data_IF_562948142773
#
_entry.id   IF_562948142773
#
_cell.length_a   1.000
_cell.length_b   1.000
_cell.length_c   1.000
_cell.angle_alpha   90.00
_cell.angle_beta   90.00
_cell.angle_gamma   90.00
#
_symmetry.space_group_name_H-M   'P 1'
#
loop_
_entity.id
_entity.type
_entity.pdbx_description
1 polymer ?
#
# COMPACT_ATOMS: atom_id res chain seq x y z
N UNK A 1 39.45 -43.04 -11.92
CA UNK A 1 38.10 -42.48 -11.30
C UNK A 1 38.77 -40.99 -11.31
N UNK A 2 37.98 -40.11 -12.43
CA UNK A 2 38.22 -38.76 -13.05
C UNK A 2 37.04 -37.99 -11.82
N UNK A 3 37.53 -37.01 -11.07
CA UNK A 3 36.80 -36.23 -10.39
C UNK A 3 36.23 -35.21 -11.05
N UNK A 4 35.26 -34.88 -11.57
CA UNK A 4 34.55 -33.54 -12.23
C UNK A 4 34.31 -32.66 -11.33
N UNK A 5 35.38 -31.57 -11.33
CA UNK A 5 34.94 -30.22 -10.36
C UNK A 5 33.88 -29.72 -10.88
N UNK A 6 32.72 -29.32 -11.16
CA UNK A 6 31.62 -28.64 -11.76
C UNK A 6 31.87 -27.55 -11.01
N UNK A 7 32.40 -26.06 -11.65
CA UNK A 7 32.75 -24.73 -11.50
C UNK A 7 30.81 -24.31 -11.45
N UNK A 8 30.47 -23.95 -10.44
CA UNK A 8 29.46 -22.84 -10.30
C UNK A 8 30.24 -21.44 -11.04
N UNK A 9 29.76 -21.12 -12.07
CA UNK A 9 30.07 -19.82 -12.91
C UNK A 9 28.92 -18.98 -11.52
N UNK A 10 29.31 -18.34 -10.65
CA UNK A 10 28.69 -16.61 -10.39
C UNK A 10 28.50 -15.93 -11.83
N UNK A 11 27.64 -16.11 -12.34
CA UNK A 11 27.78 -14.85 -13.41
C UNK A 11 27.88 -13.42 -12.26
N UNK A 12 28.72 -13.24 -12.19
CA UNK A 12 28.25 -11.81 -11.99
C UNK A 12 28.10 -10.41 -12.70
N UNK A 13 26.06 -10.63 -12.68
CA UNK A 13 25.57 -9.59 -13.73
C UNK A 13 26.33 -7.71 -12.74
N UNK A 14 27.40 -7.80 -14.02
CA UNK A 14 27.78 -6.34 -14.12
C UNK A 14 27.08 -5.44 -14.37
N UNK A 15 26.13 -4.53 -13.53
CA UNK A 15 25.04 -3.70 -14.12
C UNK A 15 26.01 -2.62 -15.03
N UNK A 16 24.87 -1.91 -16.07
CA UNK A 16 25.61 -1.49 -17.31
C UNK A 16 26.07 0.20 -16.59
N UNK A 17 27.40 0.63 -16.52
CA UNK A 17 27.41 1.83 -16.56
C UNK A 17 26.82 3.23 -17.20
N UNK A 18 26.02 3.88 -16.86
CA UNK A 18 24.73 4.53 -17.19
C UNK A 18 25.38 6.17 -16.58
N UNK A 19 26.49 6.35 -15.50
CA UNK A 19 26.60 6.97 -14.85
C UNK A 19 27.52 8.56 -16.02
N UNK A 20 27.75 8.02 -17.36
CA UNK A 20 27.86 9.30 -18.17
C UNK A 20 26.58 9.73 -18.88
N UNK A 21 25.43 9.01 -19.06
CA UNK A 21 24.43 9.13 -20.11
C UNK A 21 23.39 10.14 -19.50
N UNK A 22 22.60 10.83 -20.69
CA UNK A 22 21.77 11.14 -20.27
C UNK A 22 20.17 11.21 -20.64
N UNK A 23 18.97 11.03 -19.72
CA UNK A 23 17.81 10.30 -20.21
C UNK A 23 16.57 12.05 -21.10
N UNK A 24 16.49 11.45 -22.24
CA UNK A 24 16.02 12.21 -22.96
C UNK A 24 14.26 12.56 -22.41
N UNK A 25 13.82 13.63 -21.76
CA UNK A 25 12.75 14.47 -21.87
C UNK A 25 12.19 14.25 -22.79
N UNK A 26 11.02 14.62 -23.32
CA UNK A 26 9.82 14.46 -24.32
C UNK A 26 8.15 15.30 -23.96
N UNK A 27 8.26 15.11 -22.84
CA UNK A 27 6.65 16.29 -22.24
C UNK A 27 6.82 16.23 -20.36
N UNK A 28 6.59 17.62 -20.14
CA UNK A 28 6.02 18.73 -20.47
C UNK A 28 7.71 19.22 -21.49
N UNK A 29 7.42 19.37 -22.36
CA UNK A 29 8.43 20.54 -23.29
C UNK A 29 9.21 21.82 -22.63
N UNK A 30 9.92 22.50 -23.67
CA UNK A 30 10.42 23.81 -23.19
C UNK A 30 9.43 25.00 -23.35
N UNK A 31 8.75 25.87 -22.40
CA UNK A 31 7.40 26.57 -22.64
C UNK A 31 5.97 26.03 -22.32
N UNK A 32 6.25 24.86 -22.44
CA UNK A 32 4.67 25.03 -22.48
C UNK A 32 3.79 24.61 -21.24
N UNK A 33 2.72 25.49 -21.63
CA UNK A 33 1.54 25.78 -20.99
C UNK A 33 0.66 24.55 -20.64
N UNK A 34 0.57 24.53 -19.71
CA UNK A 34 -0.47 23.44 -19.20
C UNK A 34 -1.87 24.02 -18.36
N UNK A 35 -3.11 23.30 -19.24
CA UNK A 35 -4.85 23.64 -18.38
C UNK A 35 -4.48 22.51 -17.86
N UNK A 36 -3.79 22.01 -17.01
CA UNK A 36 -4.12 20.28 -16.20
C UNK A 36 -3.91 20.61 -14.54
N UNK A 37 -4.93 20.43 -13.72
CA UNK A 37 -4.06 20.03 -12.57
C UNK A 37 -3.58 18.78 -12.12
N UNK A 38 -3.19 17.98 -13.32
CA UNK A 38 -2.35 16.85 -13.18
C UNK A 38 -1.34 16.72 -14.70
N UNK A 39 -0.46 16.82 -14.29
CA UNK A 39 0.83 16.75 -15.00
C UNK A 39 1.50 15.39 -15.69
N UNK A 40 1.40 14.91 -16.54
CA UNK A 40 2.12 13.46 -16.97
C UNK A 40 3.08 13.60 -17.53
N UNK A 41 4.56 13.64 -16.59
CA UNK A 41 6.10 13.80 -17.49
C UNK A 41 6.51 12.77 -17.89
N UNK A 42 7.15 12.63 -18.72
CA UNK A 42 7.17 11.74 -19.79
C UNK A 42 9.01 11.52 -20.45
N UNK A 43 9.53 10.80 -20.62
CA UNK A 43 10.82 10.60 -21.21
C UNK A 43 10.99 9.72 -22.20
N UNK A 44 12.38 9.29 -22.73
CA UNK A 44 12.43 7.67 -23.52
C UNK A 44 13.20 6.84 -22.20
N UNK A 45 12.93 5.41 -22.69
CA UNK A 45 13.70 4.76 -22.15
C UNK A 45 15.11 5.32 -22.00
N UNK A 46 16.31 4.53 -20.99
CA UNK A 46 17.46 4.67 -21.37
C UNK A 46 18.29 3.31 -21.09
N UNK A 47 18.64 2.67 -21.61
CA UNK A 47 18.96 1.68 -21.64
C UNK A 47 20.08 1.25 -20.65
N UNK A 48 20.31 0.04 -19.62
CA UNK A 48 20.72 -0.04 -18.47
C UNK A 48 20.34 0.66 -17.53
N UNK A 49 18.66 1.39 -17.16
CA UNK A 49 18.30 2.13 -16.22
C UNK A 49 16.98 1.19 -16.08
N UNK A 50 17.11 1.19 -14.30
CA UNK A 50 16.32 0.00 -14.01
C UNK A 50 14.86 0.94 -13.30
N UNK A 51 15.43 2.11 -13.17
CA UNK A 51 14.50 3.06 -12.47
C UNK A 51 14.52 4.56 -12.78
N UNK A 52 13.91 5.57 -12.77
CA UNK A 52 13.91 6.47 -12.97
C UNK A 52 13.40 7.86 -11.72
N UNK A 53 14.79 8.84 -11.55
CA UNK A 53 14.19 9.60 -10.50
C UNK A 53 13.53 11.14 -11.17
N UNK A 54 12.70 11.14 -10.70
CA UNK A 54 12.06 12.55 -11.44
C UNK A 54 12.11 13.97 -10.26
N UNK A 55 12.73 14.68 -10.52
CA UNK A 55 12.61 16.20 -10.08
C UNK A 55 11.83 17.14 -10.71
N UNK A 56 11.23 17.34 -9.40
CA UNK A 56 10.42 18.85 -10.05
C UNK A 56 10.60 20.09 -8.66
N UNK A 57 10.58 21.15 -9.34
CA UNK A 57 10.76 22.65 -8.54
C UNK A 57 10.04 23.92 -8.65
N UNK A 58 9.54 24.63 -8.27
CA UNK A 58 9.16 25.79 -8.64
C UNK A 58 9.89 27.28 -9.19
N UNK A 59 9.49 28.25 -9.02
CA UNK A 59 10.62 29.55 -9.65
C UNK A 59 11.18 29.56 -8.40
N UNK A 60 11.33 29.40 -7.25
CA UNK A 60 11.86 29.93 -6.01
C UNK A 60 12.79 28.58 -5.97
N UNK A 61 13.15 27.86 -6.42
CA UNK A 61 13.87 26.35 -6.41
C UNK A 61 13.50 25.92 -5.24
N UNK A 62 12.11 25.60 -4.62
CA UNK A 62 11.94 24.56 -3.66
C UNK A 62 11.81 23.34 -4.91
N UNK A 63 12.51 22.21 -4.29
CA UNK A 63 11.88 21.42 -4.79
C UNK A 63 10.59 20.53 -4.30
N UNK A 64 9.46 20.73 -5.13
CA UNK A 64 7.80 20.07 -5.38
C UNK A 64 7.76 18.57 -5.28
N UNK A 65 8.35 17.68 -5.89
CA UNK A 65 8.62 16.43 -5.99
C UNK A 65 10.01 15.88 -6.07
N UNK A 66 10.54 14.90 -5.63
CA UNK A 66 11.48 13.98 -5.63
C UNK A 66 10.50 12.71 -5.64
N UNK A 67 10.36 11.69 -7.01
CA UNK A 67 9.97 10.39 -7.00
C UNK A 67 10.81 9.39 -7.64
N UNK A 68 10.91 8.07 -7.29
CA UNK A 68 11.18 7.21 -7.99
C UNK A 68 10.34 6.61 -8.82
N UNK A 69 10.31 5.98 -10.23
CA UNK A 69 9.06 4.91 -10.62
C UNK A 69 9.75 4.11 -11.73
N UNK A 70 9.79 2.77 -11.79
CA UNK A 70 9.71 2.41 -12.83
C UNK A 70 9.80 2.54 -14.30
N UNK A 71 8.64 3.04 -14.53
CA UNK A 71 7.79 3.20 -15.80
C UNK A 71 8.73 4.45 -16.44
N UNK A 72 8.74 5.02 -17.57
CA UNK A 72 9.22 5.90 -18.35
C UNK A 72 8.22 7.39 -18.30
N UNK A 73 7.62 7.44 -17.66
CA UNK A 73 6.25 8.21 -17.06
C UNK A 73 5.87 8.33 -15.87
N UNK A 74 5.21 9.28 -15.33
CA UNK A 74 4.70 9.79 -14.16
C UNK A 74 3.52 10.76 -14.38
N UNK A 75 2.26 10.41 -13.94
CA UNK A 75 1.30 11.56 -13.67
C UNK A 75 1.57 12.50 -12.19
N UNK A 76 1.47 13.47 -11.74
CA UNK A 76 1.95 14.19 -10.74
C UNK A 76 0.78 15.36 -10.43
N UNK A 77 -0.10 15.50 -9.47
CA UNK A 77 -0.74 16.75 -8.85
C UNK A 77 0.57 18.33 -9.29
N UNK A 78 -0.54 19.23 -9.53
CA UNK A 78 0.43 20.33 -9.72
C UNK A 78 -0.64 21.47 -9.69
N UNK A 79 0.25 22.12 -8.96
CA UNK A 79 -1.13 23.62 -8.45
C UNK A 79 -0.61 24.10 -9.34
N UNK A 80 -1.65 25.61 -9.72
CA UNK A 80 -1.14 27.05 -10.85
C UNK A 80 0.22 27.21 -10.59
N UNK A 81 0.81 27.50 -11.94
CA UNK A 81 2.68 28.03 -11.14
C UNK A 81 3.80 27.61 -12.37
N UNK A 82 4.57 28.33 -12.09
CA UNK A 82 5.79 27.81 -13.25
C UNK A 82 6.77 26.98 -12.04
N UNK A 83 7.08 25.83 -13.40
CA UNK A 83 8.24 24.87 -12.66
C UNK A 83 9.28 24.43 -13.84
N UNK A 84 9.97 23.67 -13.30
CA UNK A 84 11.14 23.13 -13.60
C UNK A 84 11.24 21.85 -13.39
N UNK A 85 11.66 20.90 -14.78
CA UNK A 85 11.80 19.75 -14.21
C UNK A 85 12.97 18.78 -14.47
N UNK A 86 13.55 17.83 -14.24
CA UNK A 86 14.41 17.11 -14.74
C UNK A 86 14.43 15.52 -13.88
N UNK A 87 15.16 14.47 -15.15
CA UNK A 87 14.65 12.88 -14.75
C UNK A 87 16.25 12.14 -14.80
N UNK A 88 17.12 11.59 -14.64
CA UNK A 88 17.50 10.78 -14.14
C UNK A 88 17.54 8.91 -14.50
N UNK A 89 18.14 8.44 -15.15
CA UNK A 89 17.69 6.87 -15.01
C UNK A 89 18.67 6.14 -13.59
N UNK A 90 18.42 5.07 -12.88
CA UNK A 90 19.24 4.67 -11.87
C UNK A 90 19.07 2.99 -12.29
N UNK A 91 19.88 2.32 -11.55
CA UNK A 91 20.33 1.28 -11.81
C UNK A 91 20.81 0.38 -10.25
N UNK A 92 20.51 -0.83 -10.06
CA UNK A 92 21.39 -1.27 -8.46
C UNK A 92 22.51 -0.45 -8.05
N UNK A 93 23.76 0.12 -9.18
CA UNK A 93 24.86 0.52 -8.76
C UNK A 93 25.25 1.78 -9.48
N UNK A 94 24.68 2.40 -10.12
CA UNK A 94 24.79 3.20 -11.25
C UNK A 94 23.93 4.63 -11.01
N UNK A 95 23.68 5.73 -11.37
CA UNK A 95 22.53 7.06 -11.70
C UNK A 95 23.32 7.34 -12.22
N UNK A 96 22.78 7.65 -13.69
CA UNK A 96 23.15 8.96 -14.67
C UNK A 96 23.11 9.91 -14.24
N UNK A 97 23.08 10.86 -14.92
CA UNK A 97 22.94 12.75 -15.00
C UNK A 97 21.43 13.13 -15.27
N UNK A 98 21.35 13.97 -14.68
CA UNK A 98 20.22 14.81 -14.65
C UNK A 98 19.95 15.02 -16.23
N UNK A 99 18.86 14.71 -16.34
CA UNK A 99 18.02 15.74 -18.13
C UNK A 99 18.86 16.92 -17.64
N UNK A 100 18.75 18.26 -18.84
CA UNK A 100 18.71 19.40 -18.93
C UNK A 100 17.20 19.70 -17.85
N UNK A 101 17.29 20.70 -17.26
CA UNK A 101 16.08 21.18 -16.59
C UNK A 101 15.49 21.82 -17.65
N UNK A 102 13.85 21.43 -17.45
CA UNK A 102 12.85 21.89 -18.38
C UNK A 102 11.68 22.55 -18.07
N UNK A 103 11.29 23.88 -18.29
CA UNK A 103 10.47 25.03 -17.56
C UNK A 103 9.07 24.83 -18.44
N UNK A 104 8.17 24.30 -17.47
CA UNK A 104 6.41 24.65 -18.42
C UNK A 104 5.65 25.17 -17.09
N UNK A 105 4.58 25.82 -17.26
CA UNK A 105 3.43 26.89 -16.45
C UNK A 105 2.19 25.61 -16.09
N UNK A 106 1.84 25.91 -15.39
CA UNK A 106 0.33 25.12 -14.81
C UNK A 106 -0.36 26.39 -14.79
N UNK A 107 -1.49 26.72 -15.30
CA UNK A 107 -2.62 27.35 -15.38
C UNK A 107 -4.03 26.80 -15.50
N UNK A 108 -5.04 27.44 -14.38
CA UNK A 108 -6.40 27.18 -13.74
C UNK A 108 -6.87 27.09 -15.53
N UNK A 109 -7.42 26.06 -15.26
CA UNK A 109 -9.04 26.17 -16.42
C UNK A 109 -10.09 25.91 -16.42
N UNK A 110 -10.88 26.48 -16.80
CA UNK A 110 -12.50 26.09 -16.52
C UNK A 110 -13.03 25.23 -17.22
N UNK A 111 -12.57 24.43 -17.93
CA UNK A 111 -12.66 23.63 -18.44
C UNK A 111 -12.36 22.18 -17.91
N UNK A 112 -13.20 21.25 -17.62
CA UNK A 112 -12.94 20.43 -16.41
C UNK A 112 -12.40 18.87 -17.67
N UNK A 113 -12.15 18.66 -18.70
CA UNK A 113 -12.29 18.13 -19.37
C UNK A 113 -10.52 17.02 -19.69
N UNK A 114 -9.63 18.28 -19.01
CA UNK A 114 -8.51 17.14 -18.72
C UNK A 114 -7.96 17.79 -17.55
N UNK A 115 -9.20 17.91 -16.47
CA UNK A 115 -9.04 17.83 -15.29
C UNK A 115 -8.99 16.22 -14.23
N UNK A 116 -8.70 16.42 -13.48
CA UNK A 116 -8.82 14.97 -12.40
C UNK A 116 -9.36 15.61 -10.99
N UNK A 117 -10.33 14.34 -10.57
CA UNK A 117 -10.76 14.55 -9.35
C UNK A 117 -9.12 14.19 -8.05
N UNK A 118 -8.83 14.60 -6.86
CA UNK A 118 -7.35 13.97 -6.30
C UNK A 118 -8.32 13.16 -5.53
N UNK A 119 -8.64 11.81 -5.31
CA UNK A 119 -9.09 11.21 -4.27
C UNK A 119 -8.13 11.19 -2.85
N UNK A 120 -8.27 12.00 -1.83
CA UNK A 120 -7.40 11.59 -0.78
C UNK A 120 -7.39 10.56 0.50
N UNK A 121 -8.74 9.92 0.22
CA UNK A 121 -9.36 9.44 1.48
C UNK A 121 -10.69 7.93 1.12
N UNK A 122 -10.47 6.68 1.16
CA UNK A 122 -9.28 5.94 1.83
C UNK A 122 -8.14 5.77 0.51
N UNK A 123 -7.13 5.39 1.12
CA UNK A 123 -5.76 4.70 -0.02
C UNK A 123 -6.35 3.67 -0.30
N UNK A 124 -5.88 3.46 -2.03
CA UNK A 124 -5.88 2.13 -2.70
C UNK A 124 -5.99 1.14 -1.91
N UNK A 125 -6.92 -0.03 -1.93
CA UNK A 125 -6.67 -1.34 -1.74
C UNK A 125 -6.85 -1.09 0.00
N UNK A 126 -7.47 0.29 0.74
CA UNK A 126 -7.63 -0.16 2.18
C UNK A 126 -8.86 -1.34 1.93
N UNK A 127 -8.34 -1.81 3.60
CA UNK A 127 -9.19 -2.98 3.79
C UNK A 127 -9.67 -2.75 5.23
N UNK A 128 -11.20 -2.64 5.57
CA UNK A 128 -11.37 -2.50 6.94
C UNK A 128 -12.79 -3.97 7.10
N UNK A 129 -12.87 -3.71 8.24
CA UNK A 129 -14.41 -4.42 9.20
C UNK A 129 -15.39 -3.25 10.03
N UNK A 130 -15.13 -1.99 9.14
CA UNK A 130 -16.15 -1.21 9.33
C UNK A 130 -16.99 -0.78 8.07
N UNK A 131 -18.57 -0.87 8.00
CA UNK A 131 -19.24 -0.38 7.00
C UNK A 131 -19.59 1.19 7.35
N UNK A 132 -18.60 1.80 8.00
CA UNK A 132 -19.04 3.30 8.52
C UNK A 132 -17.42 3.65 8.35
N UNK A 133 -17.00 4.41 7.34
CA UNK A 133 -15.77 5.32 6.67
C UNK A 133 -16.46 6.07 5.79
N UNK A 134 -14.94 7.37 5.51
CA UNK A 134 -15.49 8.46 4.79
C UNK A 134 -14.68 8.47 3.39
N UNK A 135 -15.63 8.35 2.54
CA UNK A 135 -14.72 8.82 1.00
C UNK A 135 -14.39 9.73 1.03
N UNK A 136 -13.72 10.31 0.52
CA UNK A 136 -12.74 11.87 0.40
C UNK A 136 -12.18 12.21 -0.90
N UNK A 137 -11.77 13.60 -1.09
CA UNK A 137 -11.76 13.79 -2.72
C UNK A 137 -10.96 15.49 -2.42
N UNK A 138 -10.00 15.96 -2.82
CA UNK A 138 -9.29 17.00 -2.77
C UNK A 138 -10.49 18.02 -3.83
N UNK A 139 -10.73 19.51 -3.41
CA UNK A 139 -11.63 20.34 -3.70
C UNK A 139 -11.03 20.20 -5.67
N UNK A 140 -11.93 20.73 -6.40
CA UNK A 140 -11.07 21.48 -7.62
C UNK A 140 -11.96 22.63 -7.78
N UNK A 141 -12.04 23.81 -7.63
CA UNK A 141 -12.63 24.82 -7.20
C UNK A 141 -13.35 25.69 -8.13
N UNK A 142 -13.09 24.71 -9.96
CA UNK A 142 -13.90 25.32 -11.10
C UNK A 142 -14.76 24.22 -10.85
N UNK A 143 -15.04 23.31 -9.96
CA UNK A 143 -16.34 22.09 -10.38
C UNK A 143 -17.53 22.64 -9.37
N UNK A 144 -18.79 22.76 -10.66
CA UNK A 144 -19.60 22.68 -9.22
C UNK A 144 -20.44 21.57 -8.55
N UNK A 145 -20.15 20.68 -9.29
CA UNK A 145 -20.55 19.40 -7.90
C UNK A 145 -19.90 18.57 -8.60
N UNK A 146 -19.92 16.88 -7.57
CA UNK A 146 -19.35 15.91 -7.87
C UNK A 146 -20.66 14.96 -8.19
N UNK A 147 -19.91 13.83 -8.89
CA UNK A 147 -21.10 12.52 -9.43
C UNK A 147 -19.92 11.21 -8.72
N UNK A 148 -20.83 10.78 -7.99
CA UNK A 148 -20.03 9.42 -6.84
C UNK A 148 -20.22 8.22 -7.58
N UNK A 149 -19.49 7.14 -7.94
CA UNK A 149 -20.45 5.55 -7.86
C UNK A 149 -19.36 4.45 -7.39
N UNK A 150 -20.36 3.79 -6.56
CA UNK A 150 -19.37 2.56 -6.16
C UNK A 150 -19.98 1.14 -6.84
N UNK A 151 -19.19 0.47 -7.63
CA UNK A 151 -19.02 -0.84 -7.65
C UNK A 151 -18.23 -1.87 -7.18
N UNK A 152 -19.35 -2.64 -7.15
CA UNK A 152 -18.93 -4.19 -6.51
C UNK A 152 -18.49 -5.14 -7.34
N UNK A 153 -17.15 -5.33 -7.05
CA UNK A 153 -16.01 -6.15 -7.86
C UNK A 153 -16.42 -7.77 -7.86
N UNK A 154 -16.79 -8.00 -6.73
CA UNK A 154 -16.88 -9.43 -5.98
C UNK A 154 -18.30 -9.94 -6.99
N UNK A 155 -19.29 -8.72 -7.70
CA UNK A 155 -20.44 -9.69 -7.78
C UNK A 155 -20.23 -8.82 -9.45
N UNK A 156 -19.75 -9.01 -10.35
CA UNK A 156 -18.75 -8.90 -11.45
C UNK A 156 -19.34 -7.16 -12.06
N UNK A 157 -18.85 -6.43 -11.49
CA UNK A 157 -18.82 -4.92 -11.55
C UNK A 157 -20.00 -4.29 -11.69
N UNK A 158 -21.10 -4.95 -10.78
CA UNK A 158 -22.72 -3.76 -10.70
C UNK A 158 -22.44 -2.72 -9.78
N UNK A 159 -23.03 -1.42 -10.14
CA UNK A 159 -23.11 -0.29 -9.30
C UNK A 159 -24.04 -0.22 -8.52
N UNK A 160 -23.87 -0.85 -6.62
CA UNK A 160 -24.68 -0.82 -5.82
C UNK A 160 -24.61 0.25 -5.02
N UNK A 161 -23.95 2.00 -5.85
CA UNK A 161 -24.36 3.19 -4.93
C UNK A 161 -24.12 3.96 -6.27
N UNK A 162 -25.00 4.93 -6.25
CA UNK A 162 -24.66 6.09 -7.35
C UNK A 162 -25.49 7.68 -6.03
N UNK A 163 -24.50 8.57 -6.55
CA UNK A 163 -25.20 9.91 -5.67
C UNK A 163 -24.74 11.14 -6.57
N UNK A 164 -25.71 11.50 -7.47
CA UNK A 164 -25.14 12.82 -8.26
C UNK A 164 -25.70 14.08 -7.14
N UNK A 165 -24.95 15.43 -7.97
CA UNK A 165 -25.10 16.74 -7.19
C UNK A 165 -24.32 16.58 -5.69
N UNK A 166 -23.45 16.06 -5.68
CA UNK A 166 -22.47 16.46 -4.32
C UNK A 166 -21.72 17.82 -4.61
N UNK A 167 -21.89 18.45 -3.45
CA UNK A 167 -21.33 20.12 -3.41
C UNK A 167 -20.64 20.09 -2.45
N UNK A 168 -19.77 18.52 -1.51
CA UNK A 168 -19.19 18.66 -0.67
C UNK A 168 -17.83 18.03 -1.49
N UNK A 169 -16.71 17.66 -0.54
CA UNK A 169 -15.30 16.73 -0.83
C UNK A 169 -15.44 15.18 -0.25
N UNK A 170 -16.60 15.21 0.21
CA UNK A 170 -16.66 13.89 1.00
C UNK A 170 -18.10 13.19 1.05
N UNK A 171 -18.11 12.00 1.30
CA UNK A 171 -19.11 11.28 1.27
C UNK A 171 -18.93 9.80 2.59
N UNK A 172 -19.68 10.23 3.75
CA UNK A 172 -20.03 8.86 4.43
C UNK A 172 -20.36 7.54 4.52
N UNK A 173 -19.82 6.67 4.36
CA UNK A 173 -20.55 5.31 3.88
C UNK A 173 -21.22 4.51 5.20
N UNK A 174 -22.05 3.89 4.81
CA UNK A 174 -22.63 3.64 6.45
C UNK A 174 -22.73 2.00 5.77
N UNK A 175 -23.67 1.14 6.91
CA UNK A 175 -24.42 -0.17 6.04
C UNK A 175 -25.96 0.03 5.65
N UNK A 176 -26.60 0.69 5.24
CA UNK A 176 -27.51 0.67 4.60
C UNK A 176 -26.59 1.22 3.02
N UNK A 177 -25.44 1.95 2.71
CA UNK A 177 -25.02 2.15 1.26
C UNK A 177 -24.71 0.58 1.44
N UNK A 178 -23.35 0.16 2.18
CA UNK A 178 -22.83 -0.96 1.52
C UNK A 178 -23.17 -1.75 3.09
N UNK A 179 -23.49 -3.36 2.52
CA UNK A 179 -24.05 -4.18 3.72
C UNK A 179 -23.37 -5.43 3.30
N UNK A 180 -22.39 -5.84 2.37
CA UNK A 180 -21.90 -7.32 2.45
C UNK A 180 -20.45 -6.80 2.36
N UNK A 181 -19.28 -8.23 2.64
CA UNK A 181 -18.40 -8.04 2.70
C UNK A 181 -18.05 -8.08 1.05
N UNK A 182 -17.12 -7.88 0.39
CA UNK A 182 -16.58 -7.70 -0.79
C UNK A 182 -15.58 -6.68 -0.92
N UNK A 183 -15.08 -6.83 -2.32
CA UNK A 183 -14.22 -5.69 -3.32
C UNK A 183 -15.02 -4.77 -3.80
N UNK A 184 -14.66 -3.62 -3.79
CA UNK A 184 -15.39 -2.90 -3.99
C UNK A 184 -14.23 -1.23 -4.79
N UNK A 185 -14.91 -0.92 -6.03
CA UNK A 185 -14.27 0.31 -6.80
C UNK A 185 -15.37 1.22 -6.64
N UNK A 186 -15.03 2.50 -5.75
CA UNK A 186 -15.13 3.86 -6.19
C UNK A 186 -15.02 4.66 -6.69
N UNK A 187 -15.41 5.68 -7.46
CA UNK A 187 -15.28 6.72 -8.73
C UNK A 187 -15.82 7.72 -8.53
N UNK A 188 -15.09 9.03 -8.77
CA UNK A 188 -15.87 10.39 -8.58
C UNK A 188 -15.52 10.97 -9.78
N UNK A 189 -16.47 11.74 -10.60
CA UNK A 189 -15.90 12.76 -11.76
C UNK A 189 -16.71 14.39 -10.91
N UNK A 190 -15.84 15.34 -11.48
CA UNK A 190 -16.11 16.73 -11.37
C UNK A 190 -17.04 16.98 -12.36
N UNK A 191 -17.99 18.00 -12.32
CA UNK A 191 -18.79 18.98 -13.57
C UNK A 191 -19.33 20.32 -12.92
N UNK A 192 -18.92 20.77 -14.15
CA UNK A 192 -19.81 21.74 -14.13
C UNK A 192 -20.79 22.76 -15.12
N UNK A 193 -21.03 24.00 -15.29
CA UNK A 193 -21.85 24.64 -16.49
C UNK A 193 -21.58 24.12 -17.86
N UNK A 194 -20.33 23.65 -18.26
CA UNK A 194 -19.61 24.08 -18.79
C UNK A 194 -19.29 22.64 -19.96
N UNK A 195 -18.32 21.91 -18.78
CA UNK A 195 -17.88 20.53 -19.21
C UNK A 195 -17.78 19.36 -17.62
N UNK A 196 -17.37 18.04 -18.43
CA UNK A 196 -16.75 17.24 -16.83
C UNK A 196 -15.20 16.90 -16.87
N UNK A 197 -14.99 16.04 -16.21
CA UNK A 197 -13.84 15.35 -16.56
C UNK A 197 -13.87 14.39 -17.16
N UNK A 198 -13.41 14.43 -18.51
CA UNK A 198 -13.19 13.13 -19.24
C UNK A 198 -13.33 11.63 -18.57
N UNK A 199 -12.62 11.09 -17.31
CA UNK A 199 -12.70 10.16 -16.73
C UNK A 199 -12.99 9.77 -15.57
N UNK A 200 -13.60 9.35 -14.67
CA UNK A 200 -13.63 9.03 -13.18
C UNK A 200 -12.39 9.01 -12.53
N UNK A 201 -11.93 9.41 -11.64
CA UNK A 201 -10.88 8.76 -10.86
C UNK A 201 -11.33 7.65 -9.60
N UNK A 202 -10.23 6.51 -9.83
CA UNK A 202 -11.29 6.11 -8.72
C UNK A 202 -10.06 5.30 -7.41
N UNK A 203 -10.51 4.55 -6.86
CA UNK A 203 -9.53 3.66 -5.98
C UNK A 203 -10.52 2.64 -5.17
N UNK A 204 -9.71 1.53 -5.22
CA UNK A 204 -10.40 0.36 -4.22
C UNK A 204 -10.61 0.45 -2.92
N UNK A 205 -11.76 0.04 -2.24
CA UNK A 205 -11.41 -0.86 -0.87
C UNK A 205 -11.92 -2.19 -0.80
N UNK A 206 -12.43 -3.13 0.48
CA UNK A 206 -12.62 -3.79 0.78
C UNK A 206 -13.09 -3.79 2.06
N UNK A 207 -14.46 -4.96 2.29
CA UNK A 207 -14.81 -4.88 3.68
C UNK A 207 -14.41 -6.17 3.73
N UNK A 208 -14.85 -6.66 5.07
CA UNK A 208 -14.18 -7.97 5.42
C UNK A 208 -14.67 -8.11 7.30
N UNK A 209 -15.45 -8.78 6.58
CA UNK A 209 -16.17 -8.86 9.08
C UNK A 209 -16.01 -9.86 9.53
N UNK A 210 -15.26 -11.14 8.07
CA UNK A 210 -15.11 -12.52 9.40
C UNK A 210 -13.92 -12.53 9.35
N UNK A 211 -13.94 -12.84 10.73
CA UNK A 211 -12.98 -13.45 11.40
C UNK A 211 -12.10 -14.33 10.95
N UNK A 212 -10.36 -14.13 11.08
CA UNK A 212 -9.36 -15.36 10.81
C UNK A 212 -9.73 -16.69 11.42
N UNK A 213 -9.60 -18.11 10.78
CA UNK A 213 -9.31 -18.94 11.80
C UNK A 213 -8.39 -19.37 12.83
N UNK A 214 -8.67 -20.05 13.53
CA UNK A 214 -8.05 -20.26 15.18
C UNK A 214 -6.61 -21.16 14.86
N UNK A 215 -5.87 -20.64 15.06
CA UNK A 215 -4.09 -20.94 15.11
C UNK A 215 -3.92 -22.19 15.82
N UNK A 216 -3.21 -23.18 15.49
CA UNK A 216 -3.17 -24.30 15.73
C UNK A 216 -1.74 -24.19 16.51
N UNK A 217 -1.23 -24.73 17.62
CA UNK A 217 0.25 -24.15 18.36
C UNK A 217 1.06 -25.79 18.37
N UNK A 218 2.54 -25.68 17.77
CA UNK A 218 3.34 -26.45 17.36
C UNK A 218 4.87 -27.00 18.12
N UNK A 219 5.27 -25.99 18.65
CA UNK A 219 6.20 -25.77 19.57
C UNK A 219 6.32 -24.39 20.35
N UNK A 220 6.66 -25.04 21.64
CA UNK A 220 7.65 -26.32 22.25
C UNK A 220 6.48 -27.08 22.13
N UNK A 221 6.12 -28.08 22.25
CA UNK A 221 5.32 -28.89 22.73
C UNK A 221 4.77 -28.99 23.84
N UNK A 222 3.09 -29.34 23.48
CA UNK A 222 2.32 -29.19 25.03
C UNK A 222 3.02 -30.05 26.35
N UNK A 223 3.20 -29.42 27.44
CA UNK A 223 3.61 -29.98 28.70
C UNK A 223 5.14 -30.07 28.47
N UNK A 224 6.26 -29.60 27.39
CA UNK A 224 7.50 -29.88 27.40
C UNK A 224 8.03 -29.34 28.22
N UNK A 225 9.38 -30.24 28.40
CA UNK A 225 10.57 -29.28 29.85
C UNK A 225 11.50 -28.65 28.26
N UNK A 226 11.91 -27.21 28.80
CA UNK A 226 12.46 -26.10 28.51
C UNK A 226 14.00 -25.97 29.37
N UNK A 227 15.04 -25.48 29.10
CA UNK A 227 16.10 -24.96 30.00
C UNK A 227 16.03 -23.42 30.19
N UNK A 228 15.98 -23.32 31.67
CA UNK A 228 16.47 -21.47 31.97
C UNK A 228 17.62 -21.03 30.86
N UNK A 229 17.66 -19.74 30.39
CA UNK A 229 18.30 -18.98 29.91
C UNK A 229 18.91 -19.04 28.57
N UNK A 230 17.91 -20.32 27.87
CA UNK A 230 17.53 -21.19 26.51
C UNK A 230 16.89 -20.22 26.15
N UNK A 231 17.46 -19.59 24.98
CA UNK A 231 16.37 -19.57 23.81
C UNK A 231 15.26 -20.38 23.46
N UNK A 232 13.87 -20.39 23.77
CA UNK A 232 12.88 -21.39 23.55
C UNK A 232 12.19 -20.59 21.88
N UNK A 233 12.24 -21.17 20.68
CA UNK A 233 11.62 -21.02 19.59
C UNK A 233 10.03 -21.50 20.16
N UNK A 234 8.93 -20.93 19.48
CA UNK A 234 7.74 -20.80 19.38
C UNK A 234 7.51 -21.07 17.99
N UNK A 235 6.60 -21.95 17.72
CA UNK A 235 5.62 -22.02 16.48
C UNK A 235 4.11 -22.26 16.26
N UNK A 236 3.25 -21.97 15.23
CA UNK A 236 2.07 -22.26 15.36
C UNK A 236 1.62 -22.44 13.43
N UNK A 237 0.64 -23.46 13.33
CA UNK A 237 0.17 -23.14 11.53
C UNK A 237 -0.75 -22.35 11.58
N UNK A 238 -0.29 -21.50 10.24
CA UNK A 238 -1.25 -20.41 9.78
C UNK A 238 -2.47 -20.79 9.43
N UNK A 239 -3.55 -20.46 10.04
CA UNK A 239 -5.21 -20.84 9.82
C UNK A 239 -5.24 -20.03 8.50
N UNK A 240 -6.38 -20.97 7.34
CA UNK A 240 -6.49 -20.21 6.32
C UNK A 240 -7.98 -19.00 6.74
N UNK A 241 -7.77 -17.84 6.21
CA UNK A 241 -8.01 -16.72 6.03
C UNK A 241 -10.05 -17.32 5.54
N UNK A 242 -11.30 -16.80 6.25
CA UNK A 242 -12.17 -17.51 5.76
C UNK A 242 -12.85 -16.15 5.18
N UNK A 243 -14.32 -16.65 4.74
CA UNK A 243 -15.19 -15.53 3.75
C UNK A 243 -14.39 -15.32 1.99
N UNK A 244 -15.33 -14.06 1.71
CA UNK A 244 -15.12 -13.63 0.55
C UNK A 244 -13.63 -13.13 0.21
N UNK A 245 -13.33 -11.82 1.14
CA UNK A 245 -12.38 -11.50 1.12
C UNK A 245 -10.91 -12.17 1.76
N UNK A 246 -10.02 -12.20 1.76
CA UNK A 246 -9.10 -13.00 2.64
C UNK A 246 -7.95 -11.68 2.54
N UNK A 247 -7.43 -11.55 3.37
CA UNK A 247 -6.45 -10.67 3.90
C UNK A 247 -5.24 -11.34 4.90
N UNK A 248 -4.00 -10.37 4.33
CA UNK A 248 -3.14 -11.16 5.07
C UNK A 248 -3.21 -11.13 6.38
N UNK A 249 -2.88 -11.96 7.38
CA UNK A 249 -2.98 -12.50 8.42
C UNK A 249 -1.67 -12.00 9.73
N UNK A 250 -1.69 -11.24 10.90
CA UNK A 250 -0.75 -11.22 11.74
C UNK A 250 -1.30 -12.28 12.76
N UNK A 251 -0.38 -12.12 13.93
CA UNK A 251 -0.68 -12.98 14.81
C UNK A 251 -0.09 -12.14 16.10
N UNK A 252 -1.02 -12.17 17.03
CA UNK A 252 -0.61 -11.91 18.61
C UNK A 252 0.02 -13.01 19.17
N UNK A 253 1.31 -13.44 19.95
CA UNK A 253 1.41 -14.27 20.94
C UNK A 253 1.60 -13.49 21.90
N UNK A 254 0.73 -14.86 23.30
CA UNK A 254 0.89 -14.18 24.78
C UNK A 254 1.21 -15.84 25.60
N UNK A 255 2.38 -15.30 26.29
CA UNK A 255 2.98 -16.37 27.48
C UNK A 255 2.23 -15.68 28.79
N UNK A 256 2.00 -16.38 29.32
CA UNK A 256 1.34 -16.30 30.92
C UNK A 256 1.88 -17.36 31.73
N UNK A 257 1.93 -16.89 33.23
CA UNK A 257 2.10 -17.61 34.32
C UNK A 257 1.00 -18.36 34.79
N UNK A 258 -0.20 -18.49 33.98
CA UNK A 258 -1.50 -19.08 34.44
C UNK A 258 -2.47 -19.29 33.18
N UNK A 259 -2.98 -20.56 33.40
CA UNK A 259 -3.42 -21.03 32.22
C UNK A 259 -5.18 -20.23 32.00
N UNK A 260 -5.29 -19.03 32.80
CA UNK A 260 -6.49 -17.90 32.59
C UNK A 260 -6.09 -17.36 32.01
N UNK A 261 -4.66 -16.61 31.84
CA UNK A 261 -4.21 -15.51 31.09
C UNK A 261 -4.21 -14.74 31.56
N UNK A 262 -4.19 -14.32 33.07
CA UNK A 262 -4.94 -13.53 33.98
C UNK A 262 -3.70 -12.50 34.19
N UNK A 263 -2.47 -13.22 34.05
CA UNK A 263 -0.98 -12.66 34.69
C UNK A 263 -0.21 -12.79 33.43
N UNK A 264 -0.10 -11.97 32.03
CA UNK A 264 0.60 -12.42 31.10
C UNK A 264 2.18 -11.67 30.89
N UNK A 265 2.85 -12.14 31.03
CA UNK A 265 4.52 -12.08 31.08
C UNK A 265 5.00 -11.23 29.60
N UNK A 266 4.24 -11.94 28.92
CA UNK A 266 4.74 -11.09 27.61
C UNK A 266 3.46 -10.99 26.71
N UNK A 267 3.15 -10.30 25.66
CA UNK A 267 2.56 -9.83 24.83
C UNK A 267 3.72 -9.55 23.48
N UNK A 268 3.33 -10.08 22.09
CA UNK A 268 3.75 -9.41 20.91
C UNK A 268 3.17 -9.80 19.86
N UNK A 269 3.09 -8.83 19.15
CA UNK A 269 2.54 -8.76 17.25
C UNK A 269 3.61 -9.39 16.20
N UNK A 270 3.45 -10.41 15.53
CA UNK A 270 4.32 -10.89 14.89
C UNK A 270 3.35 -11.39 13.45
N UNK A 271 4.53 -11.17 12.85
CA UNK A 271 3.55 -11.04 11.10
C UNK A 271 4.12 -13.01 10.47
N UNK A 272 4.83 -13.60 10.82
CA UNK A 272 5.14 -14.73 10.83
C UNK A 272 4.89 -15.64 11.37
N UNK A 273 4.47 -16.87 11.51
CA UNK A 273 4.79 -18.18 12.82
C UNK A 273 5.41 -18.54 13.71
N UNK A 274 6.35 -17.82 13.43
CA UNK A 274 7.72 -17.90 15.15
C UNK A 274 7.69 -16.81 15.37
N UNK A 275 7.85 -17.23 16.87
CA UNK A 275 8.26 -16.44 17.46
C UNK A 275 9.60 -17.13 18.91
N UNK A 276 10.31 -16.12 19.22
CA UNK A 276 11.86 -16.78 19.92
C UNK A 276 11.62 -16.12 21.64
N UNK A 277 12.24 -16.70 22.53
CA UNK A 277 11.91 -16.22 23.50
C UNK A 277 13.07 -16.53 24.42
N UNK A 278 14.22 -16.29 25.36
CA UNK A 278 14.48 -16.55 26.79
C UNK A 278 13.76 -16.18 27.94
N UNK A 279 13.63 -17.41 29.04
CA UNK A 279 13.17 -17.25 30.31
C UNK A 279 14.44 -17.08 31.16
N UNK A 280 14.20 -16.27 32.36
CA UNK A 280 15.09 -16.68 33.41
C UNK A 280 15.30 -16.81 34.83
N UNK A 281 13.88 -17.27 34.69
CA UNK A 281 12.93 -17.87 36.21
C UNK A 281 12.75 -19.46 35.62
N UNK A 282 12.81 -20.33 36.34
CA UNK A 282 12.04 -21.65 36.83
C UNK A 282 11.14 -21.64 36.93
N UNK A 283 10.32 -22.14 36.07
CA UNK A 283 8.30 -22.28 36.27
C UNK A 283 7.28 -22.73 35.49
N UNK A 284 6.23 -22.79 35.55
CA UNK A 284 5.63 -23.49 34.69
C UNK A 284 4.63 -22.78 34.28
N UNK A 285 4.80 -22.23 32.85
CA UNK A 285 4.60 -21.06 31.36
C UNK A 285 3.21 -21.66 30.62
N UNK A 286 2.62 -21.04 30.26
CA UNK A 286 1.04 -20.70 29.18
C UNK A 286 1.21 -19.40 27.93
N UNK A 287 1.06 -20.44 26.80
CA UNK A 287 1.23 -19.51 25.59
C UNK A 287 -0.47 -20.33 25.43
N UNK A 288 0.09 -18.83 23.98
CA UNK A 288 -1.45 -18.67 23.12
C UNK A 288 -0.95 -17.86 21.97
N UNK A 289 -1.79 -18.37 20.58
CA UNK A 289 -1.93 -17.23 20.21
C UNK A 289 -3.01 -17.24 19.17
N UNK A 290 -3.41 -15.81 18.42
CA UNK A 290 -4.74 -15.15 17.96
C UNK A 290 -3.98 -14.99 16.67
N UNK A 291 -4.70 -14.85 15.61
CA UNK A 291 -4.98 -14.45 14.09
C UNK A 291 -5.33 -13.26 14.69
N UNK A 292 -4.73 -12.16 13.42
CA UNK A 292 -5.72 -10.71 13.23
C UNK A 292 -5.34 -10.48 11.76
N UNK A 293 -6.24 -10.49 11.08
CA UNK A 293 -6.33 -9.87 9.50
C UNK A 293 -5.81 -8.88 9.29
N UNK A 294 -5.88 -8.33 8.42
CA UNK A 294 -5.63 -6.75 7.76
C UNK A 294 -6.84 -5.61 7.64
N UNK A 295 -8.04 -6.25 7.90
CA UNK A 295 -9.56 -5.60 8.28
C UNK A 295 -9.39 -5.21 9.84
N UNK A 296 -8.65 -5.94 10.33
CA UNK A 296 -8.92 -5.64 11.78
C UNK A 296 -9.61 -6.64 12.31
N UNK A 297 -10.04 -7.60 11.86
CA UNK A 297 -10.96 -8.98 12.61
C UNK A 297 -9.86 -9.73 13.64
N UNK A 298 -10.21 -10.28 14.57
CA UNK A 298 -9.74 -10.93 15.59
C UNK A 298 -10.01 -12.12 15.60
N UNK A 299 -9.53 -13.29 15.18
CA UNK A 299 -9.78 -14.88 15.58
C UNK A 299 -10.05 -15.13 16.53
N UNK A 300 -10.33 -16.43 16.86
CA UNK A 300 -10.24 -17.46 18.36
C UNK A 300 -8.95 -17.49 18.79
N UNK A 301 -8.50 -17.38 19.81
CA UNK A 301 -7.20 -17.85 20.04
C UNK A 301 -6.82 -18.93 20.53
N UNK A 302 -5.60 -19.54 19.85
CA UNK A 302 -5.46 -21.40 20.18
C UNK A 302 -5.75 -21.81 21.36
N UNK A 303 -5.79 -23.19 21.46
CA UNK A 303 -5.74 -23.71 22.63
C UNK A 303 -4.43 -23.55 23.51
N UNK A 304 -4.44 -23.04 24.62
CA UNK A 304 -3.03 -22.65 25.13
C UNK A 304 -2.52 -24.27 25.28
N UNK A 305 -0.95 -24.14 25.25
CA UNK A 305 0.12 -24.95 25.20
C UNK A 305 0.73 -24.37 26.44
N UNK A 306 1.32 -25.86 27.38
CA UNK A 306 2.51 -25.47 28.35
C UNK A 306 3.80 -25.74 28.29
N UNK A 307 4.63 -25.08 29.00
CA UNK A 307 5.71 -25.80 28.98
C UNK A 307 6.61 -25.37 30.73
N UNK A 308 7.33 -25.98 31.02
CA UNK A 308 8.06 -25.97 32.05
C UNK A 308 9.72 -25.54 31.58
N UNK A 309 10.20 -24.49 32.66
CA UNK A 309 11.43 -23.79 32.47
C UNK A 309 12.15 -24.88 33.72
N UNK A 310 13.36 -25.67 33.95
CA UNK A 310 13.96 -26.04 35.08
C UNK A 310 15.64 -25.68 34.81
#
# INVERSE_FOLDING_TARGET
MLGLLSFISCDDILEEDISNDIVQTTYPSEGDVIESNVVTFQWNELDGADDYRVQIYDLYQIKVYDTLVSAVNVSLPMAEGGYQWRVRGENSAYESTYSFPVYFEVNESFDLTDQQVILSSPVTNFVTNSTTFTLAWDELPVADYYKLEIVNNSTGGTIVYQQDNITTTSVTLNNTIISQDGSYTWKVKAINSISETSTYTSRTFSIDTVNPNQPQNSLPANSSTQTVNQTISFSWTIPADSGTIQSAISYVIEIASDSAFTNILQSSNVSGTTFSQSFTSTGDYYWRVTAKDAAGNTGTPSSYFTFTVN
#
